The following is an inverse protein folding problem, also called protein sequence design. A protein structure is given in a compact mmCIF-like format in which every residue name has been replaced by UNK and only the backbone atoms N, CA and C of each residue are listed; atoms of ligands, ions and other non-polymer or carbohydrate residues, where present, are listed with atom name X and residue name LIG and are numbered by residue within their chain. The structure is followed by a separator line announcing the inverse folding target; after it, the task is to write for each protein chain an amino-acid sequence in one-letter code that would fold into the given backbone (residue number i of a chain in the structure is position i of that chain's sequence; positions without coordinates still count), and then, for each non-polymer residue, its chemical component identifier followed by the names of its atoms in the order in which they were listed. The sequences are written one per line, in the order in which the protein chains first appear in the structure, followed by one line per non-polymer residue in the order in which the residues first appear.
data_IF_484323983011
#
_entry.id   IF_484323983011
#
_cell.length_a   1.000
_cell.length_b   1.000
_cell.length_c   1.000
_cell.angle_alpha   90.00
_cell.angle_beta   90.00
_cell.angle_gamma   90.00
#
_symmetry.space_group_name_H-M   'P 1'
#
loop_
_entity.id
_entity.type
_entity.pdbx_description
1 polymer ?
#
# COMPACT_ATOMS: atom_id res chain seq x y z
N UNK A 1 5.69 -2.10 2.04
CA UNK A 1 4.71 -2.82 2.88
C UNK A 1 5.36 -3.96 3.77
N UNK A 2 4.82 -3.97 4.41
CA UNK A 2 4.91 -5.66 5.38
C UNK A 2 4.65 -6.90 4.55
N UNK A 3 5.06 -7.51 4.41
CA UNK A 3 5.04 -8.89 4.27
C UNK A 3 4.22 -9.33 5.45
N UNK A 4 3.30 -10.53 5.18
CA UNK A 4 2.46 -11.69 6.51
C UNK A 4 3.76 -11.73 6.88
N UNK A 5 4.62 -12.91 7.01
CA UNK A 5 6.19 -12.64 7.83
C UNK A 5 6.25 -11.70 8.50
N UNK A 6 6.50 -9.83 8.33
CA UNK A 6 7.25 -9.35 9.31
C UNK A 6 5.61 -8.59 9.82
N UNK A 7 4.64 -9.29 9.55
CA UNK A 7 3.18 -9.01 10.41
C UNK A 7 3.38 -9.76 11.51
N UNK A 8 3.52 -11.29 11.15
CA UNK A 8 3.25 -12.80 11.91
C UNK A 8 4.43 -11.91 13.14
N UNK A 9 5.59 -12.22 12.96
CA UNK A 9 7.02 -11.40 13.69
C UNK A 9 6.48 -9.99 14.67
N UNK A 10 6.04 -9.39 14.05
CA UNK A 10 5.38 -7.96 15.00
C UNK A 10 4.19 -8.43 15.58
N UNK A 11 3.10 -9.40 15.27
CA UNK A 11 2.29 -10.01 16.18
C UNK A 11 2.20 -10.84 16.98
N UNK A 12 3.32 -11.34 16.80
CA UNK A 12 3.91 -12.33 17.53
C UNK A 12 2.56 -13.55 17.31
N UNK A 13 2.19 -13.61 15.91
CA UNK A 13 1.45 -15.13 15.62
C UNK A 13 2.24 -15.76 14.91
N UNK A 14 1.56 -17.01 14.37
CA UNK A 14 2.80 -18.14 13.28
C UNK A 14 2.41 -17.75 12.19
N UNK A 15 3.52 -17.87 11.02
CA UNK A 15 3.37 -17.41 9.88
C UNK A 15 2.50 -17.93 8.93
N UNK A 16 2.52 -19.45 9.05
CA UNK A 16 1.82 -20.27 8.45
C UNK A 16 0.58 -20.35 8.62
N UNK A 17 -0.04 -19.81 9.80
CA UNK A 17 -1.58 -19.98 10.37
C UNK A 17 -2.15 -18.47 9.58
N UNK A 18 -1.49 -17.43 9.44
CA UNK A 18 -1.31 -16.06 9.70
C UNK A 18 -2.29 -16.19 7.76
N UNK A 19 -0.62 -16.50 7.19
CA UNK A 19 -0.79 -16.65 5.96
C UNK A 19 -2.27 -17.43 5.20
N UNK A 20 -2.06 -18.58 5.72
CA UNK A 20 -3.58 -19.34 5.26
C UNK A 20 -4.84 -18.34 5.79
N UNK A 21 -4.68 -17.96 6.95
CA UNK A 21 -5.95 -16.86 7.24
C UNK A 21 -6.10 -15.83 6.11
N UNK A 22 -5.14 -15.40 6.03
CA UNK A 22 -4.92 -14.27 4.84
C UNK A 22 -5.75 -14.53 3.43
N UNK A 23 -5.36 -15.80 3.29
CA UNK A 23 -5.77 -16.72 2.13
C UNK A 23 -7.33 -17.45 1.94
N UNK A 24 -7.35 -17.41 3.35
CA UNK A 24 -9.42 -17.76 2.92
C UNK A 24 -9.90 -16.99 3.24
N UNK A 25 -11.02 -17.16 2.21
CA UNK A 25 -12.05 -16.23 1.77
C UNK A 25 -12.58 -16.04 2.73
N UNK A 26 -13.15 -14.85 3.13
CA UNK A 26 -14.18 -14.31 3.90
C UNK A 26 -13.74 -14.47 5.59
N UNK A 27 -11.92 -15.02 5.64
CA UNK A 27 -11.95 -14.84 6.90
C UNK A 27 -11.41 -13.24 6.98
N UNK A 28 -11.86 -13.01 8.77
CA UNK A 28 -11.26 -11.36 9.08
C UNK A 28 -9.88 -10.69 8.79
N UNK A 29 -8.88 -12.14 8.57
CA UNK A 29 -7.63 -11.44 8.66
C UNK A 29 -7.48 -11.01 7.43
N UNK A 30 -8.15 -12.02 6.18
CA UNK A 30 -8.02 -11.23 4.47
C UNK A 30 -8.28 -9.81 4.62
N UNK A 31 -9.29 -9.48 5.07
CA UNK A 31 -10.28 -8.14 5.19
C UNK A 31 -9.05 -7.31 6.12
N UNK A 32 -8.41 -7.60 6.78
CA UNK A 32 -7.93 -6.80 7.90
C UNK A 32 -6.58 -6.30 7.05
N UNK A 33 -5.82 -7.62 6.48
CA UNK A 33 -5.18 -7.37 5.73
C UNK A 33 -5.18 -6.55 4.19
N UNK A 34 -5.95 -6.93 3.21
CA UNK A 34 -5.95 -5.44 2.32
C UNK A 34 -6.73 -4.44 3.01
N UNK A 35 -7.20 -4.19 3.99
CA UNK A 35 -7.30 -2.64 4.61
C UNK A 35 -6.26 -2.36 4.79
N UNK A 36 -5.57 -2.19 5.54
CA UNK A 36 -4.27 -2.31 5.97
C UNK A 36 -3.44 -2.07 4.55
N UNK A 37 -3.10 -2.95 3.94
CA UNK A 37 -2.55 -2.24 2.48
C UNK A 37 -2.85 -1.15 1.52
N UNK A 38 -4.62 -1.13 1.79
CA UNK A 38 -4.97 -0.01 0.91
C UNK A 38 -4.47 1.02 1.86
N UNK A 39 -4.79 1.64 3.05
CA UNK A 39 -4.57 2.51 4.09
C UNK A 39 -2.95 3.04 3.85
N UNK A 40 -2.14 2.09 3.60
CA UNK A 40 -0.87 2.42 4.15
C UNK A 40 -0.06 3.14 2.23
N UNK A 41 -1.28 2.32 0.94
CA UNK A 41 -1.10 3.00 -0.22
C UNK A 41 -1.23 4.13 -0.32
N UNK A 42 -2.34 4.66 1.00
CA UNK A 42 -3.11 6.11 0.62
C UNK A 42 -2.37 7.05 1.37
N UNK A 43 -1.81 6.41 2.66
CA UNK A 43 -0.43 7.77 3.19
C UNK A 43 0.67 7.57 2.73
N UNK A 44 1.73 6.71 1.68
CA UNK A 44 2.43 6.82 0.91
C UNK A 44 2.16 7.81 -0.25
N UNK A 45 0.66 8.01 -0.98
CA UNK A 45 0.75 8.98 -1.75
C UNK A 45 0.70 10.46 -1.12
N UNK A 46 -0.36 10.61 -0.36
CA UNK A 46 -0.69 11.66 0.67
C UNK A 46 1.32 11.97 0.99
N UNK A 47 2.46 11.52 1.90
CA UNK A 47 3.61 11.93 2.32
C UNK A 47 3.94 12.15 0.59
N UNK A 48 4.05 11.54 -0.40
CA UNK A 48 4.65 11.84 -1.53
C UNK A 48 4.30 13.12 -1.93
N UNK A 49 2.73 13.54 -2.07
CA UNK A 49 2.24 14.86 -1.78
C UNK A 49 2.72 16.32 -1.34
N UNK A 50 3.04 15.43 0.25
CA UNK A 50 3.27 16.54 0.72
C UNK A 50 4.83 16.90 0.66
N UNK A 51 5.81 16.00 0.34
CA UNK A 51 7.16 16.21 0.32
C UNK A 51 7.19 16.59 -1.50
N UNK A 52 6.37 16.80 -2.14
CA UNK A 52 6.45 17.19 -3.22
C UNK A 52 6.13 18.94 -3.16
N UNK A 53 5.24 19.46 -2.64
CA UNK A 53 4.64 20.54 -1.87
C UNK A 53 5.77 21.87 -1.35
N UNK A 54 6.40 20.60 -0.39
CA UNK A 54 7.96 21.04 0.19
C UNK A 54 9.23 21.29 -0.46
N UNK A 55 9.23 20.45 -2.09
CA UNK A 55 9.75 21.00 -2.90
C UNK A 55 10.88 19.95 -2.79
N UNK A 56 10.37 18.53 -2.81
CA UNK A 56 11.39 17.60 -2.94
C UNK A 56 11.43 17.05 -4.51
N UNK A 57 12.34 17.27 -5.48
CA UNK A 57 12.33 16.94 -6.72
C UNK A 57 12.22 15.53 -7.14
N UNK A 58 12.51 14.21 -6.34
CA UNK A 58 11.43 12.85 -6.31
C UNK A 58 10.40 12.77 -6.40
N UNK A 59 9.98 13.38 -5.45
CA UNK A 59 8.00 13.39 -5.34
C UNK A 59 7.46 14.03 -6.34
N UNK A 60 8.06 15.53 -6.81
CA UNK A 60 7.50 16.25 -8.16
C UNK A 60 7.35 15.06 -9.62
N UNK A 61 8.91 14.69 -9.61
CA UNK A 61 8.85 13.69 -10.67
C UNK A 61 7.85 12.32 -10.41
N UNK A 62 7.70 11.69 -9.62
CA UNK A 62 6.65 10.70 -8.89
C UNK A 62 4.99 11.38 -9.16
N UNK A 63 4.79 12.26 -8.81
CA UNK A 63 3.45 12.73 -8.99
C UNK A 63 3.67 13.27 -10.14
N UNK A 64 4.18 14.10 -11.06
CA UNK A 64 3.71 14.21 -13.02
C UNK A 64 3.69 12.63 -13.44
N UNK A 65 4.63 12.09 -13.42
CA UNK A 65 4.03 10.31 -13.91
C UNK A 65 2.96 9.43 -13.34
N UNK A 66 2.33 10.02 -11.82
CA UNK A 66 1.39 8.93 -11.92
C UNK A 66 0.10 10.00 -12.46
N UNK A 67 0.50 11.49 -12.80
CA UNK A 67 -0.57 12.17 -13.65
C UNK A 67 -0.73 11.78 -15.13
N UNK A 68 0.43 11.97 -15.79
CA UNK A 68 0.87 11.29 -17.05
C UNK A 68 0.35 9.86 -17.82
N UNK A 69 -0.13 8.89 -16.22
CA UNK A 69 -0.70 7.65 -16.57
C UNK A 69 -1.64 7.42 -16.75
N UNK A 70 -2.35 8.69 -15.45
CA UNK A 70 -3.83 8.60 -15.75
C UNK A 70 -4.17 9.68 -16.78
N UNK A 71 -3.70 10.28 -17.10
CA UNK A 71 -4.15 11.08 -18.99
C UNK A 71 -4.22 10.07 -19.76
N UNK A 72 -3.28 8.91 -19.81
CA UNK A 72 -2.94 8.20 -20.48
C UNK A 72 -3.74 7.31 -20.98
N UNK A 73 -4.83 6.71 -19.92
CA UNK A 73 -5.68 5.59 -19.63
C UNK A 73 -7.51 6.76 -20.30
N UNK A 74 -7.31 8.02 -19.99
CA UNK A 74 -8.67 8.64 -20.08
C UNK A 74 -9.00 9.17 -21.68
N UNK A 75 -7.50 9.32 -21.99
CA UNK A 75 -7.35 9.18 -23.98
C UNK A 75 -7.68 7.96 -24.69
N UNK A 76 -7.65 7.14 -24.17
CA UNK A 76 -8.18 5.38 -24.76
C UNK A 76 -9.49 5.68 -24.37
#
# INVERSE_FOLDING_TARGET
MMTPKEISFLLNVDEIILTDDINTIGHPARKAFFNGVSTSALQLRENIREAAIAGSPFSIAECQKLIMNQLSEVNV
#
